data_IF_124119473776
#
_entry.id   IF_124119473776
#
_cell.length_a   1.000
_cell.length_b   1.000
_cell.length_c   1.000
_cell.angle_alpha   90.00
_cell.angle_beta   90.00
_cell.angle_gamma   90.00
#
_symmetry.space_group_name_H-M   'P 1'
#
loop_
_entity.id
_entity.type
_entity.pdbx_description
1 polymer ?
#
# COMPACT_ATOMS: atom_id res chain seq x y z
N UNK A 1 -3.83 -31.38 5.57
CA UNK A 1 -3.35 -30.07 5.60
C UNK A 1 -3.58 -29.40 4.46
N UNK A 2 -3.09 -29.76 3.12
CA UNK A 2 -3.24 -29.29 1.78
C UNK A 2 -4.50 -28.80 1.38
N UNK A 3 -5.83 -29.38 2.52
CA UNK A 3 -6.64 -29.25 2.06
C UNK A 3 -7.53 -27.04 2.69
N UNK A 4 -7.19 -27.02 3.46
CA UNK A 4 -6.54 -25.66 3.99
C UNK A 4 -6.18 -25.12 3.46
N UNK A 5 -4.96 -25.46 3.24
CA UNK A 5 -3.85 -24.08 2.52
C UNK A 5 -4.71 -23.51 1.18
N UNK A 6 -5.59 -24.94 0.69
CA UNK A 6 -5.86 -24.56 -0.87
C UNK A 6 -7.51 -23.76 -1.07
N UNK A 7 -7.68 -24.34 0.11
CA UNK A 7 -9.36 -23.44 0.32
C UNK A 7 -8.75 -22.16 0.61
N UNK A 8 -8.32 -21.76 1.62
CA UNK A 8 -7.50 -20.34 1.18
C UNK A 8 -6.73 -20.06 0.62
N UNK A 9 -6.13 -20.30 -0.17
CA UNK A 9 -6.15 -19.63 -1.51
C UNK A 9 -7.15 -19.22 -2.45
N UNK A 10 -8.14 -20.23 -2.57
CA UNK A 10 -9.27 -20.07 -3.50
C UNK A 10 -10.35 -18.92 -2.90
N UNK A 11 -10.13 -19.34 -1.71
CA UNK A 11 -11.26 -17.61 -1.22
C UNK A 11 -10.30 -16.45 -0.95
N UNK A 12 -8.65 -16.26 -1.12
CA UNK A 12 -7.94 -14.90 -1.35
C UNK A 12 -7.94 -14.55 -2.86
N UNK A 13 -8.29 -15.31 -3.86
CA UNK A 13 -8.31 -15.11 -5.35
C UNK A 13 -9.99 -14.76 -5.52
N UNK A 14 -10.67 -14.82 -4.90
CA UNK A 14 -12.29 -14.56 -5.17
C UNK A 14 -12.13 -13.18 -4.54
N UNK A 15 -11.45 -13.00 -3.35
CA UNK A 15 -11.71 -11.49 -2.56
C UNK A 15 -10.71 -10.73 -3.30
N UNK A 16 -9.58 -11.13 -4.02
CA UNK A 16 -9.11 -10.16 -4.98
C UNK A 16 -9.93 -9.83 -6.11
N UNK A 17 -10.75 -10.57 -6.91
CA UNK A 17 -11.54 -10.86 -8.21
C UNK A 17 -12.55 -10.03 -8.01
N UNK A 18 -13.33 -10.11 -6.80
CA UNK A 18 -15.01 -9.39 -6.41
C UNK A 18 -15.00 -7.84 -6.19
N UNK A 19 -13.01 -7.34 -6.30
CA UNK A 19 -13.32 -6.25 -5.19
C UNK A 19 -13.86 -6.06 -3.97
N UNK A 20 -14.30 -6.84 -3.26
CA UNK A 20 -14.56 -6.94 -1.75
C UNK A 20 -13.05 -6.05 -0.98
N UNK A 21 -12.20 -6.10 -1.06
CA UNK A 21 -10.73 -5.37 -0.64
C UNK A 21 -10.99 -3.80 -1.12
N UNK A 22 -10.48 -3.23 0.27
CA UNK A 22 -10.63 -1.83 -0.36
C UNK A 22 -9.43 -1.08 -0.05
N UNK A 23 -8.26 -0.44 -0.57
CA UNK A 23 -7.42 0.56 0.30
C UNK A 23 -6.27 -0.31 0.74
N UNK A 24 -6.38 -0.33 2.11
CA UNK A 24 -5.18 -0.36 2.46
C UNK A 24 -5.07 -2.15 2.94
N UNK A 25 -6.32 -3.12 2.28
CA UNK A 25 -6.63 -4.28 2.93
C UNK A 25 -5.97 -5.36 1.84
N UNK A 26 -5.64 -4.57 0.37
CA UNK A 26 -4.85 -5.01 -0.35
C UNK A 26 -3.47 -5.36 0.03
N UNK A 27 -3.10 -4.37 0.96
CA UNK A 27 -1.73 -4.27 1.29
C UNK A 27 -1.31 -5.45 2.38
N UNK A 28 -2.53 -5.92 3.21
CA UNK A 28 -2.55 -6.48 4.58
C UNK A 28 -2.51 -7.73 3.88
N UNK A 29 -3.00 -7.89 2.98
CA UNK A 29 -3.28 -9.63 2.43
C UNK A 29 -2.36 -9.58 1.65
N UNK A 30 -1.15 -9.04 0.79
CA UNK A 30 -0.02 -9.18 0.56
C UNK A 30 1.18 -9.34 0.87
N UNK A 31 1.09 -8.09 2.60
CA UNK A 31 2.08 -8.22 3.53
C UNK A 31 1.81 -9.68 4.40
N UNK A 32 0.90 -10.24 4.84
CA UNK A 32 -0.06 -11.51 5.06
C UNK A 32 0.56 -12.69 4.41
N UNK A 33 0.90 -12.67 3.16
CA UNK A 33 0.92 -13.67 2.43
C UNK A 33 2.66 -13.96 2.38
N UNK A 34 3.65 -12.53 2.41
CA UNK A 34 4.79 -12.69 2.72
C UNK A 34 5.19 -13.25 3.99
N UNK A 35 4.27 -13.27 5.02
CA UNK A 35 4.64 -13.81 6.32
C UNK A 35 4.28 -15.31 7.03
N UNK A 36 3.31 -15.54 5.87
CA UNK A 36 2.49 -16.52 5.80
C UNK A 36 3.34 -18.10 6.43
N UNK A 37 4.44 -18.20 5.14
CA UNK A 37 5.48 -18.91 5.54
C UNK A 37 6.19 -19.32 6.43
N UNK A 38 6.54 -18.20 7.05
CA UNK A 38 7.48 -17.58 8.25
C UNK A 38 7.46 -18.40 9.77
N UNK A 39 8.25 -18.35 10.35
CA UNK A 39 8.47 -19.17 11.83
C UNK A 39 7.25 -18.40 12.81
N UNK A 40 6.34 -17.53 12.28
CA UNK A 40 5.43 -16.57 13.04
C UNK A 40 4.18 -17.69 12.93
N UNK A 41 4.32 -18.39 11.48
CA UNK A 41 3.02 -18.71 11.29
C UNK A 41 3.21 -20.38 10.47
N UNK A 42 3.08 -20.41 9.62
CA UNK A 42 3.56 -22.07 8.74
C UNK A 42 4.45 -22.47 9.15
N UNK A 43 6.02 -21.86 9.36
CA UNK A 43 6.86 -21.67 9.51
C UNK A 43 7.57 -22.45 11.13
N UNK A 44 6.68 -22.35 11.67
CA UNK A 44 6.69 -22.46 13.39
C UNK A 44 6.84 -24.22 13.56
N UNK A 45 8.07 -23.60 14.37
CA UNK A 45 9.01 -25.12 14.39
C UNK A 45 7.98 -26.12 15.51
N UNK A 46 7.06 -26.23 16.03
CA UNK A 46 5.94 -26.85 17.10
C UNK A 46 4.77 -27.80 15.51
N UNK A 47 5.13 -27.09 14.82
CA UNK A 47 3.77 -27.60 13.21
C UNK A 47 5.12 -28.59 12.52
N UNK A 48 6.25 -28.48 12.50
CA UNK A 48 7.17 -29.82 11.77
C UNK A 48 6.78 -29.63 10.60
N UNK A 49 6.67 -28.28 9.43
CA UNK A 49 6.04 -28.32 8.12
C UNK A 49 7.11 -28.25 7.31
N UNK A 50 7.88 -28.58 6.42
CA UNK A 50 8.10 -27.89 4.93
C UNK A 50 7.92 -27.10 4.37
N UNK A 51 8.03 -25.82 4.46
CA UNK A 51 7.16 -24.42 3.95
C UNK A 51 7.76 -24.32 3.01
N UNK A 52 8.94 -25.18 2.86
CA UNK A 52 9.48 -24.61 0.80
C UNK A 52 8.97 -25.99 -0.21
N UNK A 53 7.97 -26.09 0.19
CA UNK A 53 6.82 -27.36 -0.49
C UNK A 53 5.64 -26.90 -0.63
N UNK A 54 5.62 -25.91 0.42
CA UNK A 54 3.79 -25.94 0.18
C UNK A 54 4.05 -24.32 -0.59
N UNK A 55 3.03 -24.36 -1.87
CA UNK A 55 2.88 -23.35 -2.72
C UNK A 55 2.59 -21.99 -2.31
N UNK A 56 2.59 -20.99 -3.04
CA UNK A 56 2.20 -19.53 -2.72
C UNK A 56 0.86 -19.52 -2.13
N UNK A 57 -0.22 -19.00 -1.41
CA UNK A 57 -1.73 -18.82 -1.24
C UNK A 57 -2.28 -17.97 -3.07
N UNK A 58 -1.34 -16.95 -2.71
CA UNK A 58 -1.67 -16.11 -4.39
C UNK A 58 -1.00 -16.74 -5.02
N UNK A 59 -0.93 -17.16 -6.17
CA UNK A 59 0.02 -17.17 -7.40
C UNK A 59 0.37 -15.83 -8.12
N UNK A 60 1.54 -15.68 -8.96
CA UNK A 60 2.14 -14.45 -9.43
C UNK A 60 1.28 -13.70 -9.70
N UNK A 61 0.45 -14.06 -10.96
CA UNK A 61 -0.89 -13.70 -11.37
C UNK A 61 -1.88 -13.13 -10.25
N UNK A 62 -2.21 -13.25 -9.23
CA UNK A 62 -3.55 -13.02 -8.39
C UNK A 62 -2.61 -11.68 -7.51
N UNK A 63 -0.96 -12.24 -7.54
CA UNK A 63 -0.24 -11.24 -6.25
C UNK A 63 0.04 -9.81 -7.01
N UNK A 64 0.40 -9.67 -8.50
CA UNK A 64 0.48 -8.79 -9.52
C UNK A 64 -0.91 -8.09 -9.70
N UNK A 65 -1.89 -8.62 -9.73
CA UNK A 65 -3.04 -8.53 -9.80
C UNK A 65 -4.13 -7.32 -8.37
N UNK A 66 -4.08 -8.23 -7.02
CA UNK A 66 -3.56 -7.04 -6.31
C UNK A 66 -2.73 -6.16 -5.43
N UNK A 67 -1.32 -6.06 -6.10
CA UNK A 67 -0.37 -5.40 -6.05
C UNK A 67 -0.90 -3.99 -6.75
N UNK A 68 -1.67 -3.93 -8.23
CA UNK A 68 -1.91 -3.20 -9.23
C UNK A 68 -3.30 -2.63 -9.11
N UNK A 69 -4.07 -3.52 -8.37
CA UNK A 69 -5.11 -2.53 -7.26
C UNK A 69 -4.94 -1.91 -6.57
N UNK A 70 -3.80 -1.84 -5.49
CA UNK A 70 -3.43 -1.16 -4.46
C UNK A 70 -2.83 -0.07 -4.44
N UNK A 71 -1.76 0.04 -6.15
CA UNK A 71 -1.10 1.05 -6.38
C UNK A 71 -2.20 2.11 -7.10
N UNK A 72 -3.10 1.69 -7.72
CA UNK A 72 -4.31 1.96 -8.35
C UNK A 72 -5.05 3.25 -7.55
N UNK A 73 -5.19 2.13 -6.02
CA UNK A 73 -6.21 3.07 -4.86
C UNK A 73 -5.37 3.92 -4.12
N UNK A 74 -3.85 3.87 -3.85
CA UNK A 74 -3.56 4.84 -3.57
C UNK A 74 -3.02 6.08 -4.13
N UNK A 75 -2.69 5.70 -5.64
CA UNK A 75 -2.92 6.92 -6.77
C UNK A 75 -4.09 8.18 -6.61
N UNK A 76 -5.44 6.93 -6.48
CA UNK A 76 -6.35 7.67 -6.88
C UNK A 76 -6.90 8.62 -5.47
N UNK A 77 -6.18 8.25 -4.01
CA UNK A 77 -5.92 9.00 -2.68
C UNK A 77 -5.34 10.31 -2.56
N UNK A 78 -4.01 9.86 -3.30
CA UNK A 78 -3.06 10.96 -3.39
C UNK A 78 -3.69 11.92 -4.57
N UNK A 79 -4.32 12.01 -5.33
CA UNK A 79 -4.53 12.54 -6.32
C UNK A 79 -5.76 13.22 -5.59
N UNK A 80 -6.45 12.77 -4.78
CA UNK A 80 -7.87 13.04 -4.23
C UNK A 80 -7.33 14.27 -3.48
N UNK A 81 -5.81 14.30 -2.43
CA UNK A 81 -5.50 15.04 -1.90
C UNK A 81 -4.75 16.06 -1.78
N UNK A 82 -4.06 16.07 -2.99
CA UNK A 82 -4.12 17.33 -4.23
C UNK A 82 -4.73 18.14 -4.46
N UNK A 83 -6.10 17.54 -4.90
CA UNK A 83 -7.08 18.27 -5.47
C UNK A 83 -7.44 19.00 -4.22
N UNK A 84 -7.81 18.32 -2.66
CA UNK A 84 -8.51 19.13 -1.87
C UNK A 84 -7.24 20.24 -1.50
N UNK A 85 -6.23 19.89 -1.54
CA UNK A 85 -5.05 20.90 -1.19
C UNK A 85 -5.38 21.95 -2.21
N UNK A 86 -4.99 21.73 -3.38
CA UNK A 86 -5.27 23.09 -4.35
C UNK A 86 -6.19 23.76 -4.22
N UNK A 87 -8.10 23.32 -4.14
CA UNK A 87 -9.20 23.77 -4.27
C UNK A 87 -9.62 24.79 -2.28
N UNK A 88 -8.40 24.04 -1.50
CA UNK A 88 -8.18 24.93 -0.27
C UNK A 88 -7.65 26.64 -0.90
N UNK A 89 -6.26 26.12 -1.08
CA UNK A 89 -5.22 26.99 -1.74
C UNK A 89 -5.96 28.34 -2.53
N UNK A 90 -6.92 27.55 -3.47
CA UNK A 90 -7.31 28.61 -4.61
C UNK A 90 -8.69 29.64 -3.87
N UNK A 91 -9.35 28.35 -2.48
CA UNK A 91 -10.07 29.65 -2.37
C UNK A 91 -9.57 30.62 -1.03
N UNK A 92 -8.40 29.98 -0.74
CA UNK A 92 -7.38 31.15 0.24
C UNK A 92 -7.00 32.49 -0.33
N UNK A 93 -6.65 32.11 -1.88
CA UNK A 93 -6.51 32.92 -2.55
C UNK A 93 -7.59 34.16 -2.88
N UNK A 94 -8.89 34.00 -2.99
CA UNK A 94 -10.24 34.13 -3.72
C UNK A 94 -10.40 34.84 -2.59
N UNK A 95 -10.25 34.44 -1.23
CA UNK A 95 -10.40 35.24 -0.11
C UNK A 95 -9.72 36.95 0.09
N UNK A 96 -10.34 37.63 0.17
CA UNK A 96 -10.09 39.02 1.00
C UNK A 96 -9.27 39.34 1.86
N UNK A 97 -8.43 38.36 2.19
CA UNK A 97 -7.71 37.86 3.82
C UNK A 97 -6.13 37.84 3.00
N UNK A 98 -5.28 38.97 3.59
CA UNK A 98 -4.11 38.71 3.15
C UNK A 98 -3.28 37.68 3.48
N UNK A 99 -2.37 37.26 2.55
CA UNK A 99 -1.94 35.91 3.02
C UNK A 99 -0.69 35.91 4.18
N UNK A 100 -0.66 35.02 4.65
CA UNK A 100 0.38 35.45 5.71
C UNK A 100 1.98 35.04 4.86
N UNK A 101 2.71 36.38 5.87
CA UNK A 101 4.04 36.78 4.98
C UNK A 101 5.18 36.46 5.99
N UNK A 102 5.93 35.72 5.54
CA UNK A 102 7.50 35.76 6.21
C UNK A 102 8.57 36.78 5.60
N UNK A 103 9.26 37.08 6.12
CA UNK A 103 10.21 38.15 6.11
C UNK A 103 9.85 39.35 4.64
N UNK A 104 8.41 39.46 4.49
CA UNK A 104 7.86 40.56 3.22
C UNK A 104 7.70 39.59 2.22
N UNK A 105 7.71 38.16 2.18
CA UNK A 105 7.80 37.38 0.87
C UNK A 105 6.07 36.78 1.40
N UNK A 106 5.20 36.59 0.50
CA UNK A 106 3.95 36.04 0.47
C UNK A 106 4.52 34.22 0.84
N UNK A 107 3.75 33.90 1.56
CA UNK A 107 3.57 31.88 1.79
C UNK A 107 2.77 31.13 2.02
N UNK A 108 2.59 30.28 1.53
CA UNK A 108 1.65 29.41 1.07
C UNK A 108 2.04 28.27 1.94
N UNK A 109 0.49 27.58 2.72
CA UNK A 109 1.03 26.62 3.34
C UNK A 109 0.71 25.09 2.38
N UNK A 110 0.64 25.23 1.32
CA UNK A 110 0.60 24.26 0.46
C UNK A 110 1.95 23.00 0.26
N UNK A 111 3.21 23.40 0.03
CA UNK A 111 3.85 22.81 0.04
C UNK A 111 3.69 22.20 1.31
N UNK A 112 4.17 22.51 2.75
CA UNK A 112 4.04 21.67 3.83
C UNK A 112 2.77 20.94 3.91
N UNK A 113 1.81 21.61 3.70
CA UNK A 113 0.39 20.44 3.59
C UNK A 113 0.92 19.32 2.72
N UNK A 114 1.12 19.37 1.35
CA UNK A 114 1.75 18.11 0.49
C UNK A 114 2.42 17.53 0.92
N UNK A 115 3.72 18.22 1.35
CA UNK A 115 4.86 17.42 2.47
C UNK A 115 4.35 16.18 3.52
N UNK A 116 3.48 16.87 4.05
CA UNK A 116 3.13 16.40 5.08
C UNK A 116 1.86 15.06 5.03
N UNK A 117 1.21 15.14 4.01
CA UNK A 117 0.42 13.90 3.08
C UNK A 117 1.75 12.94 2.71
N UNK A 118 2.25 13.62 2.05
CA UNK A 118 3.30 12.53 1.00
C UNK A 118 4.32 11.56 2.02
N UNK A 119 4.32 12.12 3.53
CA UNK A 119 5.45 11.71 4.78
C UNK A 119 4.50 10.69 5.53
N UNK A 120 3.36 11.00 5.21
CA UNK A 120 2.21 9.72 5.99
C UNK A 120 2.16 8.77 5.34
N UNK A 121 1.87 9.10 3.82
CA UNK A 121 2.24 7.81 2.45
C UNK A 121 2.99 7.22 3.13
N UNK A 122 4.53 8.02 2.68
CA UNK A 122 5.82 7.05 3.27
C UNK A 122 5.87 6.28 4.24
N UNK A 123 5.24 6.72 5.48
CA UNK A 123 5.13 6.31 6.76
C UNK A 123 4.41 4.89 6.78
N UNK A 124 3.50 4.58 5.94
CA UNK A 124 2.94 3.46 6.21
C UNK A 124 3.01 2.69 5.00
N UNK A 125 3.43 3.45 3.54
CA UNK A 125 4.27 2.53 2.44
C UNK A 125 5.56 2.22 2.57
N UNK A 126 6.45 2.82 3.38
CA UNK A 126 7.98 2.99 3.17
C UNK A 126 8.93 1.52 3.64
N UNK A 127 7.77 0.64 4.43
CA UNK A 127 8.29 -0.41 4.42
C UNK A 127 7.46 -1.21 3.10
N UNK A 128 6.49 -0.84 2.44
CA UNK A 128 6.46 -1.74 1.09
C UNK A 128 7.16 -1.30 0.14
N UNK A 129 7.42 0.00 -0.52
CA UNK A 129 8.13 0.41 -1.29
C UNK A 129 9.60 -0.27 -1.68
N UNK A 130 10.73 -0.31 -0.03
CA UNK A 130 11.46 -0.95 0.56
C UNK A 130 11.19 -2.29 -0.35
N UNK A 131 10.36 -3.28 0.17
CA UNK A 131 9.78 -4.44 -0.54
C UNK A 131 9.73 -4.83 -2.09
N UNK A 132 9.08 -3.63 -2.71
CA UNK A 132 8.88 -3.44 -3.87
C UNK A 132 10.47 -3.49 -4.65
N UNK A 133 11.21 -2.52 -3.97
CA UNK A 133 12.62 -2.50 -4.37
C UNK A 133 13.26 -3.31 -4.55
N UNK A 134 13.32 -4.24 -3.54
CA UNK A 134 14.35 -5.34 -3.07
C UNK A 134 13.81 -6.40 -3.76
N UNK A 135 12.34 -6.62 -4.17
CA UNK A 135 11.87 -7.82 -5.13
C UNK A 135 12.15 -7.35 -6.78
N UNK A 136 12.20 -6.22 -7.28
CA UNK A 136 12.81 -5.41 -8.29
C UNK A 136 14.08 -5.93 -8.93
N UNK A 137 15.36 -5.52 -7.41
CA UNK A 137 16.33 -5.68 -7.45
C UNK A 137 16.96 -7.44 -7.59
N UNK A 138 16.41 -8.40 -6.98
CA UNK A 138 16.20 -9.74 -7.15
C UNK A 138 15.91 -10.42 -8.61
N UNK A 139 15.00 -9.29 -9.08
CA UNK A 139 14.59 -9.78 -10.54
C UNK A 139 15.45 -9.38 -11.37
N UNK A 140 16.60 -8.73 -11.37
CA UNK A 140 17.36 -8.12 -12.36
C UNK A 140 18.57 -8.43 -11.56
N UNK A 141 18.91 -9.23 -11.09
CA UNK A 141 20.38 -9.74 -10.61
C UNK A 141 20.31 -11.21 -11.21
#
# INVERSE_FOLDING_TARGET
>A
MDCVHQILGVYLKELVDTDQLKGQEFFILLSWQDTYKSDYFMGHPNLNLDTSKLPDLLDDKYYHIALSKHIENTKNKISFWFQNALDKNYREWQSNIMPYTIEGNYESSMPNDINSMLIQQVFFFGFEIFLLIFKLCDEFI
#
